data_IF_279546852935
#
_entry.id   IF_279546852935
#
_cell.length_a   1.000
_cell.length_b   1.000
_cell.length_c   1.000
_cell.angle_alpha   90.00
_cell.angle_beta   90.00
_cell.angle_gamma   90.00
#
_symmetry.space_group_name_H-M   'P 1'
#
loop_
_entity.id
_entity.type
_entity.pdbx_description
1 polymer ?
#
# COMPACT_ATOMS: atom_id res chain seq x y z
N UNK A 1 20.37 16.09 19.13
CA UNK A 1 20.07 15.01 18.37
C UNK A 1 18.58 14.69 17.95
N UNK A 2 18.28 15.08 16.60
CA UNK A 2 16.69 14.86 16.33
C UNK A 2 16.37 13.36 16.03
N UNK A 3 15.64 12.25 16.46
CA UNK A 3 15.41 11.16 16.56
C UNK A 3 14.59 11.07 14.88
N UNK A 4 14.96 9.93 14.52
CA UNK A 4 14.69 9.76 12.88
C UNK A 4 13.63 9.02 13.13
N UNK A 5 12.39 9.39 13.20
CA UNK A 5 11.24 8.97 13.38
C UNK A 5 10.78 8.13 11.86
N UNK A 6 10.72 7.00 11.76
CA UNK A 6 10.47 6.01 10.58
C UNK A 6 8.50 6.13 10.96
N UNK A 7 7.97 6.68 10.18
CA UNK A 7 6.52 6.61 10.09
C UNK A 7 6.28 6.24 8.76
N UNK A 8 4.86 5.49 8.59
CA UNK A 8 4.06 4.72 7.60
C UNK A 8 2.92 5.82 7.37
N UNK A 9 2.63 6.97 6.64
CA UNK A 9 1.21 7.20 6.19
C UNK A 9 0.67 6.83 5.02
N UNK A 10 -0.92 7.02 5.47
CA UNK A 10 -1.36 6.79 4.06
C UNK A 10 -2.68 8.28 3.86
N UNK A 11 -3.14 8.21 2.87
CA UNK A 11 -3.93 9.48 2.40
C UNK A 11 -4.94 9.04 0.98
N UNK A 12 -6.00 9.48 0.79
CA UNK A 12 -6.91 9.38 -0.01
C UNK A 12 -6.14 10.11 -1.29
N UNK A 13 -6.55 9.51 -2.10
CA UNK A 13 -5.85 9.98 -3.69
C UNK A 13 -7.50 9.38 -4.62
N UNK A 14 -6.63 10.27 -6.05
CA UNK A 14 -7.58 10.02 -7.12
C UNK A 14 -7.20 8.99 -8.39
N UNK A 15 -7.42 8.27 -9.29
CA UNK A 15 -7.02 7.06 -10.01
C UNK A 15 -5.40 7.70 -10.91
N UNK A 16 -4.94 8.92 -10.13
CA UNK A 16 -3.79 9.39 -10.77
C UNK A 16 -2.62 9.26 -9.65
N UNK A 17 -3.19 8.95 -8.74
CA UNK A 17 -2.35 9.64 -7.35
C UNK A 17 -2.69 10.74 -6.71
N UNK A 18 -3.33 11.56 -6.83
CA UNK A 18 -3.33 13.14 -6.78
C UNK A 18 -3.75 13.10 -5.38
N UNK A 19 -3.53 13.17 -4.51
CA UNK A 19 -4.03 13.67 -3.69
C UNK A 19 -4.74 14.68 -3.50
N UNK A 20 -6.55 14.16 -2.12
CA UNK A 20 -7.78 14.39 -2.66
C UNK A 20 -7.39 15.82 -1.85
N UNK A 21 -8.11 17.15 -2.28
CA UNK A 21 -8.03 17.89 -1.74
C UNK A 21 -8.67 18.29 -0.46
N UNK A 22 -7.74 18.97 0.62
CA UNK A 22 -8.65 19.24 2.15
C UNK A 22 -7.95 17.37 3.14
N UNK A 23 -7.80 16.40 2.58
CA UNK A 23 -7.65 15.37 2.75
C UNK A 23 -5.88 15.61 3.50
N UNK A 24 -5.84 14.84 4.97
CA UNK A 24 -4.61 14.77 5.54
C UNK A 24 -3.72 13.16 5.31
N UNK A 25 -2.74 13.19 5.72
CA UNK A 25 -1.91 12.10 6.08
C UNK A 25 -1.99 11.11 7.27
N UNK A 26 -2.68 10.53 7.32
CA UNK A 26 -2.76 9.54 8.23
C UNK A 26 -1.63 8.47 8.76
N UNK A 27 -1.25 8.63 10.19
CA UNK A 27 -0.27 7.58 10.74
C UNK A 27 -0.68 6.62 10.93
N UNK A 28 -0.44 5.12 10.39
CA UNK A 28 -0.66 3.75 10.47
C UNK A 28 -0.54 3.25 11.86
N UNK A 29 0.21 3.92 12.78
CA UNK A 29 0.55 3.25 14.06
C UNK A 29 -0.12 4.39 15.33
N UNK A 30 -0.74 5.72 14.08
CA UNK A 30 -0.81 6.58 15.51
C UNK A 30 -2.44 6.85 15.47
N UNK A 31 -3.05 7.22 14.39
CA UNK A 31 -3.96 7.85 13.98
C UNK A 31 -5.05 6.99 13.91
N UNK A 32 -4.93 5.76 13.84
CA UNK A 32 -6.07 4.46 14.11
C UNK A 32 -6.38 4.13 15.32
N UNK A 33 -4.99 4.52 16.40
CA UNK A 33 -5.39 3.98 17.74
C UNK A 33 -6.62 4.04 18.40
N UNK A 34 -7.65 3.66 19.36
CA UNK A 34 -7.89 3.61 19.73
C UNK A 34 -7.96 3.57 21.84
N UNK A 35 -9.00 3.70 22.30
CA UNK A 35 -8.60 3.76 24.12
C UNK A 35 -8.82 1.54 23.99
N UNK A 36 -8.20 1.36 24.78
CA UNK A 36 -7.51 0.05 24.63
C UNK A 36 -7.17 -0.88 23.44
N UNK A 37 -6.93 -0.32 21.87
CA UNK A 37 -6.28 -0.72 21.10
C UNK A 37 -5.34 -0.12 20.36
N UNK A 38 -4.28 -0.47 19.80
CA UNK A 38 -3.40 0.12 18.61
C UNK A 38 -2.76 -0.65 18.04
N UNK A 39 -2.33 0.19 17.03
CA UNK A 39 -1.56 -0.43 15.83
C UNK A 39 -0.41 -1.05 15.52
N UNK A 40 0.29 -1.78 15.17
CA UNK A 40 1.91 -2.10 15.09
C UNK A 40 1.97 -2.30 13.65
N UNK A 41 2.78 -1.45 12.57
CA UNK A 41 3.23 -1.98 11.46
C UNK A 41 4.27 -3.08 11.41
N UNK A 42 4.19 -4.42 10.74
CA UNK A 42 4.93 -5.17 10.59
C UNK A 42 5.55 -5.10 9.28
N UNK A 43 5.09 -4.90 7.99
CA UNK A 43 5.78 -5.21 7.04
C UNK A 43 5.08 -4.54 5.57
N UNK A 44 5.37 -4.24 4.65
CA UNK A 44 5.07 -3.92 3.61
C UNK A 44 5.49 -5.38 2.29
N UNK A 45 5.13 -6.11 1.62
CA UNK A 45 6.01 -7.24 0.74
C UNK A 45 5.41 -6.42 -0.32
N UNK A 46 6.58 -6.61 -1.55
CA UNK A 46 6.04 -5.91 -2.96
C UNK A 46 6.06 -4.84 -2.83
N UNK A 47 6.85 -4.27 -2.05
CA UNK A 47 7.27 -2.45 -1.83
C UNK A 47 7.61 -2.36 -3.51
N UNK A 48 9.19 -2.83 -3.56
CA UNK A 48 10.14 -2.86 -4.33
C UNK A 48 10.16 -3.96 -5.67
N UNK A 49 8.96 -4.12 -6.25
CA UNK A 49 8.73 -5.37 -7.19
C UNK A 49 8.32 -3.51 -8.12
N UNK A 50 8.61 -4.35 -9.39
CA UNK A 50 8.51 -3.46 -10.81
C UNK A 50 7.65 -4.48 -11.22
N UNK A 51 6.14 -3.55 -11.73
CA UNK A 51 5.28 -5.06 -12.99
C UNK A 51 6.17 -4.85 -14.33
N UNK A 52 5.89 -5.77 -15.31
CA UNK A 52 6.50 -5.85 -16.53
C UNK A 52 6.16 -4.52 -17.08
N UNK A 53 7.09 -4.21 -18.15
CA UNK A 53 6.66 -2.80 -19.07
C UNK A 53 5.19 -3.62 -19.95
N UNK A 54 5.01 -2.66 -20.22
CA UNK A 54 3.58 -2.92 -21.46
C UNK A 54 4.69 -2.39 -22.67
N UNK A 55 4.64 -3.31 -23.44
CA UNK A 55 5.10 -3.18 -24.70
C UNK A 55 4.08 -4.25 -25.85
N UNK A 56 4.34 -3.40 -27.34
CA UNK A 56 3.79 -4.14 -28.32
C UNK A 56 4.36 -5.15 -29.56
N UNK A 57 3.99 -6.05 -29.69
CA UNK A 57 4.81 -7.06 -30.73
C UNK A 57 3.81 -6.85 -32.01
N UNK A 58 4.78 -6.83 -32.97
CA UNK A 58 3.66 -6.98 -34.70
C UNK A 58 5.05 -8.60 -35.33
N UNK A 59 3.94 -9.12 -35.85
CA UNK A 59 4.77 -10.47 -36.41
C UNK A 59 3.92 -10.11 -38.15
N UNK A 60 4.97 -10.12 -39.00
CA UNK A 60 4.95 -10.10 -40.43
C UNK A 60 4.80 -11.05 -41.22
N UNK A 61 3.99 -11.36 -41.50
CA UNK A 61 4.03 -12.49 -43.02
C UNK A 61 5.24 -12.93 -43.47
N UNK A 62 5.77 -11.75 -43.84
CA UNK A 62 7.45 -12.46 -44.55
C UNK A 62 8.51 -11.82 -44.20
N UNK A 63 8.03 -12.01 -42.17
CA UNK A 63 9.53 -11.71 -42.10
C UNK A 63 9.10 -12.69 -40.57
N UNK A 64 10.51 -13.08 -40.50
CA UNK A 64 10.94 -14.30 -39.38
C UNK A 64 11.25 -13.70 -37.63
N UNK A 65 11.31 -12.33 -38.16
CA UNK A 65 11.84 -11.35 -36.93
C UNK A 65 10.06 -10.67 -36.29
N UNK A 66 9.68 -10.31 -35.04
CA UNK A 66 8.91 -10.07 -34.27
C UNK A 66 9.12 -8.53 -34.38
N UNK A 67 8.57 -7.58 -34.20
CA UNK A 67 9.06 -6.19 -34.26
C UNK A 67 8.17 -6.05 -32.78
N UNK A 68 9.25 -5.77 -32.02
CA UNK A 68 8.64 -4.94 -30.27
C UNK A 68 8.89 -3.23 -30.75
N UNK A 69 7.58 -2.84 -30.41
CA UNK A 69 7.57 -1.49 -30.02
C UNK A 69 7.48 -1.00 -28.39
N UNK A 70 8.88 -0.27 -28.41
CA UNK A 70 8.90 -0.18 -27.07
C UNK A 70 8.03 1.59 -26.61
N UNK A 71 6.92 2.04 -26.05
CA UNK A 71 6.98 3.41 -26.03
C UNK A 71 8.05 4.15 -25.27
N UNK A 72 7.98 6.03 -25.49
CA UNK A 72 8.83 6.49 -25.05
C UNK A 72 9.12 6.38 -23.50
N UNK A 73 7.59 6.54 -22.63
CA UNK A 73 7.12 6.45 -21.59
C UNK A 73 6.57 4.94 -21.36
N UNK A 74 7.71 4.00 -20.77
CA UNK A 74 7.30 2.83 -20.01
C UNK A 74 6.08 3.14 -19.07
N UNK A 75 5.00 2.08 -19.28
CA UNK A 75 3.51 1.83 -18.31
C UNK A 75 4.04 0.44 -17.95
N UNK A 76 4.10 0.66 -16.42
CA UNK A 76 4.63 -1.24 -16.00
C UNK A 76 2.90 -1.74 -15.14
N UNK A 77 2.98 -2.51 -15.62
CA UNK A 77 1.38 -3.29 -15.21
C UNK A 77 1.09 -3.17 -13.39
N UNK A 78 0.30 -3.22 -13.22
CA UNK A 78 0.00 -3.38 -11.69
C UNK A 78 0.22 -4.72 -11.09
N UNK A 79 1.15 -4.58 -9.94
CA UNK A 79 1.49 -5.57 -9.35
C UNK A 79 0.76 -5.61 -7.76
N UNK A 80 0.90 -6.60 -7.13
CA UNK A 80 0.35 -7.01 -5.87
C UNK A 80 1.24 -6.70 -4.67
N UNK A 81 0.53 -5.64 -3.45
CA UNK A 81 1.62 -5.52 -2.49
C UNK A 81 0.88 -5.54 -1.15
N UNK A 82 1.20 -6.48 -0.24
CA UNK A 82 1.14 -7.00 1.20
C UNK A 82 1.16 -5.95 1.92
N UNK A 83 0.43 -5.54 2.79
CA UNK A 83 0.80 -4.59 3.82
C UNK A 83 0.08 -5.53 5.17
N UNK A 84 1.31 -5.58 6.40
CA UNK A 84 0.90 -6.58 7.44
C UNK A 84 0.62 -5.58 8.37
N UNK A 85 -0.34 -5.83 9.16
CA UNK A 85 -0.59 -5.11 10.27
C UNK A 85 -1.11 -5.57 11.23
N UNK A 86 -0.40 -5.35 12.98
CA UNK A 86 -0.34 -5.81 14.06
C UNK A 86 -1.97 -5.23 14.73
N UNK A 87 -3.48 -5.45 14.81
CA UNK A 87 -3.77 -4.98 16.19
C UNK A 87 -3.81 -5.29 17.37
N UNK A 88 -3.17 -4.90 18.17
CA UNK A 88 -3.19 -5.11 20.07
C UNK A 88 -4.14 -4.29 20.70
N UNK A 89 -4.64 -5.08 21.36
CA UNK A 89 -5.23 -5.08 22.74
C UNK A 89 -6.54 -5.24 22.94
N UNK A 90 -7.00 -5.45 24.10
CA UNK A 90 -8.80 -5.58 24.09
C UNK A 90 -9.61 -4.95 22.92
N UNK A 91 -9.26 -3.30 22.87
CA UNK A 91 -10.34 -3.03 21.85
C UNK A 91 -9.43 -3.09 20.56
N UNK A 92 -8.48 -4.22 19.74
CA UNK A 92 -8.24 -4.53 18.67
C UNK A 92 -9.01 -4.71 17.61
N UNK A 93 -10.22 -4.98 17.84
CA UNK A 93 -10.93 -4.79 16.91
C UNK A 93 -11.89 -3.79 16.21
N UNK A 94 -11.97 -3.23 17.61
CA UNK A 94 -12.37 -1.62 17.30
C UNK A 94 -11.31 -0.55 15.87
N UNK A 95 -10.31 -0.87 16.40
CA UNK A 95 -8.82 -0.35 15.66
C UNK A 95 -8.70 -0.88 14.59
N UNK A 96 -9.06 -2.52 14.68
CA UNK A 96 -9.22 -3.09 12.81
C UNK A 96 -10.91 -2.34 12.03
N UNK A 97 -11.52 -2.36 12.65
CA UNK A 97 -13.17 -1.54 12.10
C UNK A 97 -12.44 -0.44 11.37
N UNK A 98 -12.22 0.61 12.54
CA UNK A 98 -11.43 1.75 12.00
C UNK A 98 -10.70 2.22 10.73
N UNK A 99 -9.63 1.16 10.94
CA UNK A 99 -8.74 1.20 9.56
C UNK A 99 -9.61 0.78 8.11
N UNK A 100 -10.18 -0.81 8.53
CA UNK A 100 -10.94 -0.51 7.55
C UNK A 100 -11.72 0.24 6.76
N UNK A 101 -12.75 0.79 7.59
CA UNK A 101 -13.65 2.09 7.54
C UNK A 101 -12.95 2.81 6.35
N UNK A 102 -11.60 3.47 6.86
CA UNK A 102 -11.00 4.32 6.27
C UNK A 102 -10.30 4.14 4.78
N UNK A 103 -10.05 2.84 4.61
CA UNK A 103 -9.56 2.25 3.32
C UNK A 103 -11.46 2.26 2.51
N UNK A 104 -11.73 2.01 2.93
CA UNK A 104 -13.13 1.67 2.20
C UNK A 104 -13.78 2.69 1.72
N UNK A 105 -13.67 4.28 2.80
CA UNK A 105 -14.40 5.69 2.11
C UNK A 105 -14.00 6.14 0.74
N UNK A 106 -12.57 5.72 0.62
CA UNK A 106 -11.77 6.08 -0.80
C UNK A 106 -11.50 4.72 -1.85
N UNK A 107 -11.62 4.64 -2.66
CA UNK A 107 -11.07 3.46 -3.75
C UNK A 107 -9.72 3.70 -4.12
N UNK A 108 -9.18 4.44 -3.99
CA UNK A 108 -7.34 5.04 -4.34
C UNK A 108 -6.49 5.24 -3.21
N UNK A 109 -5.73 5.07 -2.35
CA UNK A 109 -4.47 5.52 -1.22
C UNK A 109 -3.64 5.85 -2.33
N UNK A 110 -2.61 6.52 -1.43
CA UNK A 110 -1.08 6.67 -1.30
C UNK A 110 -0.45 6.12 0.22
N UNK A 111 0.35 5.55 -0.27
CA UNK A 111 1.19 4.90 1.10
C UNK A 111 2.83 5.39 0.85
N UNK A 112 3.28 6.28 2.25
CA UNK A 112 3.92 6.56 2.05
C UNK A 112 5.26 5.91 3.26
N UNK A 113 5.82 5.43 2.78
CA UNK A 113 7.04 4.22 4.08
C UNK A 113 8.45 5.30 3.69
N UNK A 114 8.45 5.69 4.65
CA UNK A 114 9.36 6.95 5.55
C UNK A 114 11.07 6.02 5.79
N UNK A 115 11.16 4.74 6.12
CA UNK A 115 11.89 3.55 6.68
C UNK A 115 12.65 3.46 5.16
N UNK A 116 12.21 3.52 3.92
CA UNK A 116 12.38 3.41 2.73
C UNK A 116 12.62 4.27 1.24
N UNK A 117 11.93 5.17 2.13
CA UNK A 117 11.56 6.98 1.00
C UNK A 117 11.52 6.03 -0.20
N UNK A 118 9.75 5.51 -0.19
CA UNK A 118 9.20 5.45 -1.16
C UNK A 118 7.49 5.48 -0.88
N UNK A 119 7.28 5.85 -1.88
CA UNK A 119 5.90 6.08 -2.22
C UNK A 119 5.00 5.58 -3.23
N UNK A 120 4.07 4.75 -2.67
CA UNK A 120 3.72 3.75 -3.73
C UNK A 120 1.73 4.56 -4.32
N UNK A 121 0.83 4.44 -5.03
CA UNK A 121 -0.44 4.20 -5.44
C UNK A 121 -0.61 2.93 -5.35
N UNK A 122 -2.41 3.40 -4.56
CA UNK A 122 -2.77 1.32 -4.48
C UNK A 122 -3.81 2.14 -4.64
N UNK A 123 -5.38 0.54 -4.80
CA UNK A 123 -6.62 0.54 -4.27
C UNK A 123 -6.20 -0.70 -3.64
N UNK A 124 -7.60 -1.12 -3.06
CA UNK A 124 -7.80 -1.86 -2.25
C UNK A 124 -8.46 -2.94 -3.15
N UNK A 125 -8.08 -3.98 -3.39
CA UNK A 125 -9.05 -5.30 -4.12
C UNK A 125 -9.78 -5.82 -3.56
N UNK A 126 -10.82 -6.48 -4.31
CA UNK A 126 -12.04 -7.14 -3.59
C UNK A 126 -12.10 -7.44 -1.82
N UNK A 127 -10.97 -8.30 -1.48
CA UNK A 127 -10.90 -7.98 -0.20
C UNK A 127 -9.83 -7.11 0.44
N UNK A 128 -10.56 -6.63 1.93
CA UNK A 128 -9.65 -5.74 2.46
C UNK A 128 -8.35 -6.71 2.78
N UNK A 129 -9.09 -7.65 3.72
CA UNK A 129 -8.20 -8.34 4.77
C UNK A 129 -8.20 -9.77 4.07
N UNK A 130 -7.32 -10.47 4.26
CA UNK A 130 -7.02 -11.98 3.43
C UNK A 130 -6.99 -12.98 4.70
N UNK A 131 -6.61 -12.46 6.09
CA UNK A 131 -5.73 -13.35 6.59
C UNK A 131 -5.63 -13.22 8.09
N UNK A 132 -6.06 -13.28 9.21
CA UNK A 132 -6.04 -13.60 10.42
C UNK A 132 -5.48 -14.18 11.15
N UNK A 133 -4.16 -14.01 11.88
CA UNK A 133 -4.08 -15.00 13.48
C UNK A 133 -4.08 -13.76 14.27
N UNK A 134 -4.74 -14.70 15.48
CA UNK A 134 -5.20 -14.85 16.66
C UNK A 134 -4.14 -14.70 17.96
N UNK A 135 -3.80 -14.25 18.76
CA UNK A 135 -3.40 -14.31 20.04
C UNK A 135 -4.37 -14.10 21.12
N UNK A 136 -4.68 -14.62 22.10
CA UNK A 136 -5.47 -14.55 23.40
C UNK A 136 -5.09 -14.61 24.75
N UNK A 137 -3.07 -13.78 24.75
CA UNK A 137 -2.73 -14.27 26.00
C UNK A 137 -2.66 -12.75 26.72
N UNK A 138 -1.84 -12.40 27.51
CA UNK A 138 -2.08 -11.53 28.52
C UNK A 138 -1.35 -9.95 27.48
N UNK A 139 -1.36 -10.38 25.89
CA UNK A 139 -1.04 -9.12 25.37
C UNK A 139 -1.99 -9.58 24.29
N UNK A 140 -3.20 -9.67 24.00
CA UNK A 140 -3.87 -10.13 22.90
C UNK A 140 -3.79 -9.11 21.61
N UNK A 141 -3.41 -9.96 20.88
CA UNK A 141 -3.46 -9.24 19.32
C UNK A 141 -4.19 -10.23 17.97
N UNK A 142 -4.65 -9.21 16.91
CA UNK A 142 -4.93 -9.89 15.74
C UNK A 142 -3.70 -9.50 14.56
N UNK A 143 -2.98 -10.25 13.76
CA UNK A 143 -2.19 -10.11 12.73
C UNK A 143 -3.03 -9.94 11.28
N UNK A 144 -3.07 -8.94 10.44
CA UNK A 144 -4.13 -9.09 9.27
C UNK A 144 -2.83 -8.73 8.08
N UNK A 145 -3.21 -9.41 7.19
CA UNK A 145 -2.37 -8.90 5.41
C UNK A 145 -3.89 -8.06 4.68
N UNK A 146 -3.26 -7.30 4.05
CA UNK A 146 -4.18 -6.20 3.27
C UNK A 146 -3.18 -6.58 1.94
N UNK A 147 -4.11 -7.22 1.29
CA UNK A 147 -3.77 -7.35 -0.46
C UNK A 147 -4.42 -6.06 -1.09
N UNK A 148 -3.20 -5.20 -1.45
CA UNK A 148 -3.69 -4.29 -2.26
C UNK A 148 -2.98 -4.27 -3.20
N UNK A 149 -3.41 -3.44 -4.71
CA UNK A 149 -3.02 -3.38 -6.03
C UNK A 149 -2.03 -2.08 -5.93
N UNK A 150 -0.85 -2.16 -6.23
CA UNK A 150 0.06 -1.13 -6.34
C UNK A 150 -0.55 -0.94 -8.41
N UNK A 151 -0.88 0.22 -8.73
CA UNK A 151 -1.99 0.14 -10.02
C UNK A 151 -1.07 1.12 -11.02
N UNK A 152 0.05 1.70 -10.74
CA UNK A 152 1.64 2.04 -11.35
C UNK A 152 2.52 1.30 -11.46
N UNK A 153 2.59 -0.43 -11.14
CA UNK A 153 3.48 -1.31 -11.32
C UNK A 153 4.68 -0.66 -10.45
N UNK A 154 4.89 0.03 -10.18
CA UNK A 154 6.14 0.78 -9.41
C UNK A 154 6.33 1.94 -7.79
N UNK A 155 7.21 2.01 -7.65
CA UNK A 155 6.75 2.90 -6.57
C UNK A 155 7.94 4.64 -6.91
N UNK A 156 7.36 5.28 -6.51
CA UNK A 156 8.65 6.84 -6.79
C UNK A 156 9.33 6.98 -5.09
N UNK A 157 10.21 7.58 -5.00
CA UNK A 157 11.32 8.44 -3.67
C UNK A 157 10.60 9.06 -3.76
N UNK A 158 10.52 9.69 -2.43
CA UNK A 158 9.79 10.61 -1.23
C UNK A 158 10.76 11.54 -1.30
N UNK A 159 11.20 13.05 -0.97
CA UNK A 159 11.99 13.85 -0.20
C UNK A 159 12.03 13.87 0.83
N UNK A 160 13.33 13.81 1.27
CA UNK A 160 13.70 13.66 2.92
C UNK A 160 13.28 14.95 3.49
N UNK A 161 12.45 15.59 4.05
CA UNK A 161 12.65 16.64 4.87
C UNK A 161 12.89 16.57 6.61
#
# INVERSE_FOLDING_TARGET
>A
MSEVNYKFFIQPCDKYGIVIKGSSKESIEEDFNVEGGFVRYKECKGLNTIGSAVVYTESYADSERLRVHVPSNLVHKPTTVTLTLYFIGENRYKCYDAFNAYLKASPYHVYYDTARYKRLVFFVKDEIATDKSQWHGSHPYIEVNYKLSNIFGKTEDIEIQ
#
